data_IF_230143559994
#
_entry.id   IF_230143559994
#
_cell.length_a   1.000
_cell.length_b   1.000
_cell.length_c   1.000
_cell.angle_alpha   90.00
_cell.angle_beta   90.00
_cell.angle_gamma   90.00
#
_symmetry.space_group_name_H-M   'P 1'
#
loop_
_entity.id
_entity.type
_entity.pdbx_description
1 polymer ?
#
# COMPACT_ATOMS: atom_id res chain seq x y z
N UNK A 1 12.16 12.14 -6.19
CA UNK A 1 10.98 11.05 -6.65
C UNK A 1 10.73 11.02 -7.97
N UNK A 2 9.94 10.41 -8.69
CA UNK A 2 9.72 9.88 -9.84
C UNK A 2 8.38 9.58 -10.21
N UNK A 3 7.86 10.54 -10.62
CA UNK A 3 6.33 10.72 -10.83
C UNK A 3 6.49 10.62 -12.26
N UNK A 4 5.50 9.62 -13.04
CA UNK A 4 5.49 9.76 -14.50
C UNK A 4 4.03 8.90 -14.76
N UNK A 5 3.66 9.26 -16.41
CA UNK A 5 2.72 9.58 -17.26
C UNK A 5 3.14 7.80 -17.79
N UNK A 6 1.76 7.02 -17.77
CA UNK A 6 1.86 5.68 -18.76
C UNK A 6 1.33 5.85 -19.97
N UNK A 7 1.43 4.47 -20.55
CA UNK A 7 1.15 4.62 -22.02
C UNK A 7 -0.25 4.96 -22.55
N UNK A 8 -1.36 4.65 -21.72
CA UNK A 8 -2.74 5.39 -21.71
C UNK A 8 -2.85 6.99 -21.48
N UNK A 9 -1.69 7.96 -21.00
CA UNK A 9 -1.53 9.11 -20.77
C UNK A 9 -2.13 9.77 -19.25
N UNK A 10 -2.72 8.26 -18.25
CA UNK A 10 -2.87 8.45 -16.47
C UNK A 10 -1.65 9.29 -15.94
N UNK A 11 -1.82 9.88 -15.14
CA UNK A 11 -0.93 11.00 -14.55
C UNK A 11 -1.42 10.64 -13.10
N UNK A 12 -0.58 9.89 -12.21
CA UNK A 12 -0.68 10.10 -10.42
C UNK A 12 -1.44 11.29 -9.91
N UNK A 13 -2.18 10.68 -9.74
CA UNK A 13 -3.50 12.11 -8.61
C UNK A 13 -2.74 11.82 -7.29
N UNK A 14 -1.99 13.31 -6.18
CA UNK A 14 -1.43 12.89 -5.17
C UNK A 14 -2.06 14.02 -4.08
N UNK A 15 -2.63 13.72 -2.95
CA UNK A 15 -3.25 14.32 -2.24
C UNK A 15 -2.13 15.53 -1.90
N UNK A 16 -1.96 16.76 -1.10
CA UNK A 16 -1.10 17.75 -1.01
C UNK A 16 -0.64 17.52 0.42
N UNK A 17 -1.55 16.77 1.13
CA UNK A 17 -0.61 16.39 2.49
C UNK A 17 -0.10 14.87 2.84
N UNK A 18 -0.09 13.88 1.58
CA UNK A 18 0.75 13.08 1.55
C UNK A 18 2.30 13.45 1.27
N UNK A 19 3.00 12.55 2.15
CA UNK A 19 4.13 12.57 2.54
C UNK A 19 5.01 11.65 1.56
N UNK A 20 5.99 11.84 0.36
CA UNK A 20 6.52 10.95 -0.33
C UNK A 20 8.00 11.25 -0.19
N UNK A 21 8.61 10.34 -0.32
CA UNK A 21 10.55 10.08 0.26
C UNK A 21 11.10 10.78 -1.67
N UNK A 22 11.79 11.10 -1.64
CA UNK A 22 12.59 11.32 -2.85
C UNK A 22 12.98 10.23 -4.16
N UNK A 23 13.22 9.18 -3.21
CA UNK A 23 13.68 7.78 -3.95
C UNK A 23 12.30 6.84 -4.45
N UNK A 24 11.16 7.41 -3.89
CA UNK A 24 9.85 6.89 -4.75
C UNK A 24 9.54 6.93 -5.72
N UNK A 25 9.24 5.82 -6.31
CA UNK A 25 8.12 5.70 -7.98
C UNK A 25 6.93 5.66 -7.91
N UNK A 26 6.48 6.43 -8.42
CA UNK A 26 4.72 6.25 -9.11
C UNK A 26 4.27 6.57 -10.14
N UNK A 27 3.99 5.77 -10.97
CA UNK A 27 3.74 5.85 -11.98
C UNK A 27 2.19 5.60 -12.62
N UNK A 28 1.39 6.10 -13.49
CA UNK A 28 0.76 6.16 -14.70
C UNK A 28 -0.67 5.99 -13.50
N UNK A 29 -2.17 5.12 -13.61
CA UNK A 29 -3.40 5.52 -13.00
C UNK A 29 -3.16 5.20 -11.39
N UNK A 30 -3.04 6.19 -10.59
CA UNK A 30 -2.68 5.85 -9.52
C UNK A 30 -3.17 6.80 -8.74
N UNK A 31 -3.70 6.60 -7.17
CA UNK A 31 -4.41 7.63 -6.63
C UNK A 31 -4.18 7.41 -5.31
N UNK A 32 -3.25 9.00 -4.77
CA UNK A 32 -2.72 8.76 -3.36
C UNK A 32 -3.51 9.70 -2.46
N UNK A 33 -4.08 9.57 -1.40
CA UNK A 33 -5.31 9.86 -0.40
C UNK A 33 -3.72 10.94 0.23
N UNK A 34 -4.89 11.89 1.50
CA UNK A 34 -4.50 12.30 2.07
C UNK A 34 -3.11 12.22 3.21
N UNK A 35 -2.54 12.25 3.89
CA UNK A 35 -1.83 12.01 5.10
C UNK A 35 -1.22 10.76 4.51
N UNK A 36 -0.91 10.11 3.72
CA UNK A 36 -0.61 8.93 3.09
C UNK A 36 1.25 8.89 2.77
N UNK A 37 1.72 7.45 3.41
CA UNK A 37 3.28 8.12 4.00
C UNK A 37 3.57 7.14 2.56
N UNK A 38 5.05 7.22 1.45
CA UNK A 38 5.12 6.88 1.17
C UNK A 38 6.70 7.01 1.10
N UNK A 39 7.38 5.72 1.25
CA UNK A 39 8.82 5.68 2.28
C UNK A 39 10.11 5.47 0.84
N UNK A 40 11.18 5.21 0.76
CA UNK A 40 12.29 5.13 0.48
C UNK A 40 12.08 3.62 -0.38
N UNK A 41 12.32 3.66 -1.57
CA UNK A 41 12.54 3.45 -3.12
C UNK A 41 11.25 2.36 -2.81
N UNK A 42 10.01 2.93 -2.19
CA UNK A 42 8.77 2.34 -2.97
C UNK A 42 8.58 2.04 -3.95
N UNK A 43 7.97 1.24 -4.93
CA UNK A 43 7.14 1.32 -6.24
C UNK A 43 6.11 1.16 -6.52
N UNK A 44 5.13 2.09 -6.97
CA UNK A 44 3.91 1.76 -7.25
C UNK A 44 3.57 2.51 -8.68
N UNK A 45 3.18 1.33 -9.41
CA UNK A 45 2.71 1.24 -11.27
C UNK A 45 1.45 0.63 -11.32
N UNK A 46 1.15 1.66 -11.89
CA UNK A 46 -0.27 1.03 -12.53
C UNK A 46 0.25 1.25 -14.10
N UNK A 47 0.45 0.56 -14.52
CA UNK A 47 1.04 0.87 -16.14
C UNK A 47 0.60 -0.81 -17.38
N UNK A 48 0.11 -1.62 -16.54
CA UNK A 48 0.00 -2.74 -17.56
C UNK A 48 -1.25 -2.79 -18.02
N UNK A 49 -1.49 -2.63 -19.32
CA UNK A 49 -2.38 -2.42 -20.26
C UNK A 49 -3.52 -3.93 -19.98
N UNK A 50 -5.06 -3.77 -20.07
CA UNK A 50 -5.93 -4.57 -20.63
C UNK A 50 -6.01 -4.78 -21.87
N UNK A 51 -6.77 -5.36 -22.65
CA UNK A 51 -6.82 -5.91 -23.97
C UNK A 51 -7.41 -4.68 -24.97
N UNK A 52 -8.40 -3.68 -24.07
CA UNK A 52 -8.43 -2.37 -24.80
C UNK A 52 -7.77 -1.46 -24.57
N UNK A 53 -6.34 -1.58 -24.07
CA UNK A 53 -5.57 -0.51 -23.38
C UNK A 53 -5.82 0.14 -22.42
N UNK A 54 -6.60 -0.19 -22.16
CA UNK A 54 -7.30 0.78 -20.77
C UNK A 54 -6.08 0.23 -19.21
N UNK A 55 -6.30 0.82 -18.43
CA UNK A 55 -5.11 0.73 -17.37
C UNK A 55 -5.85 0.55 -16.01
N UNK A 56 -6.34 -0.27 -15.02
CA UNK A 56 -6.50 -0.46 -13.96
C UNK A 56 -6.25 0.73 -12.70
N UNK A 57 -7.03 1.32 -11.92
CA UNK A 57 -6.45 2.31 -10.86
C UNK A 57 -5.77 1.38 -9.46
N UNK A 58 -4.69 2.11 -9.33
CA UNK A 58 -3.93 1.50 -7.63
C UNK A 58 -4.64 2.70 -6.98
N UNK A 59 -5.56 2.49 -6.18
CA UNK A 59 -5.44 3.37 -4.52
C UNK A 59 -5.44 2.87 -3.69
N UNK A 60 -4.96 4.16 -3.01
CA UNK A 60 -4.33 4.35 -1.68
C UNK A 60 -4.85 5.50 -0.94
N UNK A 61 -5.92 4.80 0.28
CA UNK A 61 -6.35 5.56 0.70
C UNK A 61 -5.55 6.38 1.75
N UNK A 62 -6.42 7.42 2.28
CA UNK A 62 -6.12 8.42 3.38
C UNK A 62 -4.98 7.53 4.97
N UNK A 63 -4.40 7.99 5.15
CA UNK A 63 -3.75 7.67 6.74
C UNK A 63 -2.75 6.53 6.24
N UNK A 64 -3.21 5.45 5.00
CA UNK A 64 -2.50 4.32 4.88
C UNK A 64 -0.57 4.93 4.62
N UNK A 65 -0.24 3.91 5.05
CA UNK A 65 1.84 3.78 4.76
C UNK A 65 2.29 2.76 3.77
N UNK A 66 3.11 3.30 2.94
CA UNK A 66 3.67 2.19 2.09
C UNK A 66 5.32 2.79 2.09
N UNK A 67 5.66 1.20 3.02
CA UNK A 67 7.04 1.64 3.63
C UNK A 67 8.15 0.84 2.36
N UNK A 68 9.48 1.21 3.06
CA UNK A 68 10.52 1.29 2.02
C UNK A 68 10.73 0.22 1.34
N UNK A 69 10.78 0.11 -0.01
CA UNK A 69 11.12 -1.06 -0.82
C UNK A 69 9.74 -2.12 -1.02
N UNK A 70 8.71 -1.22 -0.77
CA UNK A 70 7.20 -1.73 -1.19
C UNK A 70 7.25 -1.86 -2.45
N UNK A 71 6.60 -2.82 -3.10
CA UNK A 71 5.69 -3.12 -4.70
C UNK A 71 4.54 -2.90 -5.09
N UNK A 72 3.97 -2.03 -5.27
CA UNK A 72 2.10 -2.01 -5.63
C UNK A 72 2.17 -2.27 -7.49
N UNK A 73 1.72 -3.16 -7.40
CA UNK A 73 1.49 -3.44 -8.98
C UNK A 73 0.12 -4.28 -9.58
N UNK A 74 -0.49 -4.08 -10.50
CA UNK A 74 -1.57 -4.85 -11.00
C UNK A 74 -1.68 -5.29 -12.46
N UNK A 75 -2.08 -6.57 -12.99
CA UNK A 75 -2.27 -7.10 -13.95
C UNK A 75 -3.22 -6.39 -15.02
N UNK A 76 -2.76 -5.98 -16.27
CA UNK A 76 -3.59 -5.68 -17.35
C UNK A 76 -5.05 -5.82 -17.33
N UNK A 77 -5.70 -4.32 -16.83
CA UNK A 77 -6.70 -4.32 -16.43
C UNK A 77 -7.77 -4.74 -15.12
N UNK A 78 -6.68 -4.36 -14.36
CA UNK A 78 -6.95 -5.14 -12.93
C UNK A 78 -6.73 -3.72 -12.17
N UNK A 79 -6.82 -3.60 -10.79
CA UNK A 79 -6.97 -2.44 -9.78
C UNK A 79 -6.03 -3.07 -8.78
N UNK A 80 -5.81 -2.57 -7.50
CA UNK A 80 -5.79 -2.55 -6.26
C UNK A 80 -6.12 -1.41 -5.32
N UNK A 81 -6.85 -1.53 -4.23
CA UNK A 81 -6.58 -0.83 -2.84
C UNK A 81 -6.57 -1.37 -2.04
N UNK A 82 -5.98 0.20 -1.56
CA UNK A 82 -5.24 0.06 -0.13
C UNK A 82 -6.30 0.99 1.13
N UNK A 83 -6.68 0.43 1.83
CA UNK A 83 -7.92 0.60 2.52
C UNK A 83 -7.25 1.45 3.76
N UNK A 84 -8.32 2.79 4.14
CA UNK A 84 -7.76 3.98 5.23
C UNK A 84 -7.21 3.10 6.30
N UNK A 85 -5.71 4.60 6.71
CA UNK A 85 -4.97 3.39 7.40
C UNK A 85 -4.12 2.64 7.66
N UNK A 86 -4.34 1.89 6.65
CA UNK A 86 -3.29 0.41 6.57
C UNK A 86 -1.90 0.45 6.38
N UNK A 87 -1.30 -0.12 6.83
CA UNK A 87 0.47 -0.31 6.85
C UNK A 87 1.01 -1.28 5.65
N UNK A 88 1.10 -1.18 4.74
CA UNK A 88 2.44 -2.04 4.01
C UNK A 88 3.72 -1.81 4.42
N UNK A 89 4.60 -2.81 5.16
CA UNK A 89 5.41 -2.88 5.58
C UNK A 89 6.66 -3.19 5.08
N UNK A 90 7.98 -3.02 5.03
CA UNK A 90 9.10 -3.05 4.23
C UNK A 90 9.38 -4.21 3.65
N UNK A 91 9.57 -3.93 2.17
CA UNK A 91 9.71 -4.92 1.15
C UNK A 91 8.55 -5.84 1.28
N UNK A 92 7.01 -5.51 1.08
CA UNK A 92 6.05 -6.46 1.09
C UNK A 92 6.00 -5.84 -0.47
N UNK A 93 5.20 -7.01 -0.92
CA UNK A 93 4.41 -7.28 -2.28
C UNK A 93 3.17 -6.96 -2.78
N UNK A 94 2.10 -6.34 -3.16
CA UNK A 94 0.84 -6.19 -3.54
C UNK A 94 0.66 -6.59 -5.08
N UNK A 95 0.13 -7.28 -5.56
CA UNK A 95 0.12 -7.41 -7.06
C UNK A 95 -1.64 -7.65 -7.03
N UNK A 96 -2.23 -6.86 -7.77
CA UNK A 96 -3.24 -6.94 -8.39
C UNK A 96 -4.21 -7.95 -9.24
N UNK A 97 -5.18 -8.58 -9.56
CA UNK A 97 -6.36 -7.74 -8.78
C UNK A 97 -6.08 -7.91 -7.11
N UNK A 98 -6.37 -6.78 -6.48
CA UNK A 98 -6.39 -6.96 -4.64
C UNK A 98 -6.71 -6.10 -4.12
N UNK A 99 -7.76 -6.38 -2.88
CA UNK A 99 -8.19 -5.46 -1.81
C UNK A 99 -7.63 -5.32 -0.32
N UNK A 100 -6.98 -4.52 -0.02
CA UNK A 100 -6.85 -4.78 1.14
C UNK A 100 -7.42 -3.79 2.21
N UNK A 101 -8.76 -3.88 2.81
CA UNK A 101 -9.68 -3.59 4.07
C UNK A 101 -8.33 -2.29 4.80
N UNK A 102 -9.30 -1.87 5.65
CA UNK A 102 -8.90 -0.73 6.60
C UNK A 102 -8.26 -1.41 8.02
N UNK A 103 -7.43 -0.29 8.23
CA UNK A 103 -6.52 -0.50 9.46
C UNK A 103 -5.74 -1.91 9.51
N UNK A 104 -5.61 -2.43 8.40
CA UNK A 104 -5.32 -3.58 8.10
C UNK A 104 -3.52 -3.21 8.50
N UNK A 105 -2.19 -4.46 8.90
CA UNK A 105 -1.03 -4.22 8.62
C UNK A 105 -0.70 -5.83 8.15
N UNK A 106 0.09 -5.25 7.04
CA UNK A 106 1.24 -6.13 5.99
C UNK A 106 2.42 -5.72 6.39
N UNK A 107 2.93 -7.56 7.05
CA UNK A 107 4.03 -7.57 7.85
C UNK A 107 5.11 -7.93 6.04
N UNK A 108 6.80 -7.60 7.24
CA UNK A 108 7.84 -7.07 6.45
C UNK A 108 8.00 -8.65 5.11
N UNK A 109 8.35 -8.46 4.15
CA UNK A 109 8.61 -9.24 3.07
C UNK A 109 7.36 -9.98 2.46
N UNK A 110 6.22 -10.11 3.17
CA UNK A 110 5.11 -10.54 2.65
C UNK A 110 4.39 -10.07 1.22
N UNK A 111 3.58 -10.97 0.50
CA UNK A 111 2.91 -11.02 -0.86
C UNK A 111 1.52 -11.11 -0.54
N UNK A 112 0.85 -10.63 -1.52
CA UNK A 112 -0.36 -10.21 -1.24
C UNK A 112 -0.92 -10.44 -2.99
N UNK A 113 -1.41 -11.51 -3.73
CA UNK A 113 -1.52 -11.75 -4.94
C UNK A 113 -3.24 -12.37 -5.10
N UNK A 114 -3.64 -11.43 -6.15
CA UNK A 114 -5.12 -11.75 -6.13
C UNK A 114 -5.62 -11.81 -5.09
N UNK A 115 -5.77 -11.18 -4.05
CA UNK A 115 -6.53 -11.69 -2.65
C UNK A 115 -7.64 -9.96 -2.38
N UNK A 116 -8.38 -10.85 -1.29
CA UNK A 116 -8.94 -9.64 -0.41
C UNK A 116 -8.52 -9.90 0.89
N UNK A 117 -8.75 -8.46 1.70
CA UNK A 117 -8.31 -8.67 3.13
C UNK A 117 -9.31 -7.94 3.53
N UNK A 118 -10.28 -8.23 4.74
CA UNK A 118 -10.83 -7.81 5.21
C UNK A 118 -10.25 -6.21 6.21
N UNK A 119 -11.26 -6.00 6.99
CA UNK A 119 -10.53 -4.67 7.71
C UNK A 119 -9.49 -5.54 8.88
N UNK A 120 -8.66 -4.96 9.56
CA UNK A 120 -8.54 -5.01 10.68
C UNK A 120 -7.43 -6.33 10.51
N UNK A 121 -6.89 -7.01 9.50
CA UNK A 121 -6.03 -7.74 8.79
C UNK A 121 -5.00 -7.57 10.03
N UNK A 122 -4.01 -8.09 10.28
CA UNK A 122 -2.74 -8.16 10.87
C UNK A 122 -2.12 -9.42 9.50
N UNK A 123 -1.89 -9.71 8.91
CA UNK A 123 -0.07 -10.22 8.14
C UNK A 123 0.67 -10.84 8.89
N UNK A 124 1.15 -11.34 9.52
CA UNK A 124 2.70 -11.04 10.54
C UNK A 124 3.76 -11.32 8.84
N UNK A 125 4.92 -11.55 9.44
CA UNK A 125 6.16 -11.59 8.31
C UNK A 125 6.64 -12.62 7.30
N UNK A 126 6.52 -12.33 6.31
CA UNK A 126 7.19 -13.28 4.87
C UNK A 126 5.84 -14.45 4.99
N UNK A 127 4.27 -13.95 4.65
CA UNK A 127 3.33 -14.83 4.42
C UNK A 127 3.02 -14.50 3.22
N UNK A 128 2.67 -15.56 2.25
CA UNK A 128 1.92 -15.75 1.33
C UNK A 128 0.57 -15.75 1.26
N UNK A 129 -0.26 -14.61 0.63
CA UNK A 129 -1.39 -14.69 0.02
C UNK A 129 -2.00 -14.86 -1.14
N UNK A 130 -2.34 -15.81 -1.44
CA UNK A 130 -2.42 -15.99 -2.90
C UNK A 130 -4.34 -16.54 -3.67
N UNK A 131 -4.61 -15.81 -4.10
CA UNK A 131 -6.02 -16.03 -4.64
C UNK A 131 -6.61 -16.95 -3.32
N UNK A 132 -7.04 -16.04 -2.05
CA UNK A 132 -7.60 -16.11 -1.12
C UNK A 132 -8.41 -15.11 -0.16
N UNK A 133 -9.64 -15.02 0.77
CA UNK A 133 -9.92 -14.09 0.72
C UNK A 133 -10.12 -14.37 2.09
N UNK A 134 -9.19 -13.07 3.12
CA UNK A 134 -9.05 -13.20 4.52
C UNK A 134 -10.34 -12.44 5.30
N UNK A 135 -10.78 -12.65 6.00
CA UNK A 135 -11.64 -12.53 7.04
C UNK A 135 -11.27 -10.93 7.66
N UNK A 136 -12.53 -10.23 8.09
CA UNK A 136 -11.62 -9.03 9.00
C UNK A 136 -11.37 -9.61 10.51
N UNK A 137 -10.40 -8.81 10.92
CA UNK A 137 -9.81 -8.92 12.17
C UNK A 137 -9.18 -10.36 12.82
N UNK A 138 -8.29 -11.17 11.70
CA UNK A 138 -7.77 -12.31 11.77
C UNK A 138 -6.35 -11.71 11.64
N UNK A 139 -5.36 -13.24 11.74
CA UNK A 139 -3.99 -12.75 12.39
C UNK A 139 -3.74 -13.85 11.13
N UNK A 140 -2.75 -13.54 10.10
CA UNK A 140 -2.08 -14.67 9.19
C UNK A 140 -0.59 -14.66 9.75
N UNK A 141 -0.43 -16.17 10.82
CA UNK A 141 0.86 -16.20 11.59
C UNK A 141 2.37 -16.05 10.09
N UNK A 142 3.51 -15.87 10.70
CA UNK A 142 4.43 -15.46 9.84
C UNK A 142 4.75 -16.73 9.13
N UNK A 143 5.57 -16.34 7.99
CA UNK A 143 5.83 -17.76 7.04
C UNK A 143 4.76 -18.96 6.55
N UNK A 144 3.72 -18.36 6.49
CA UNK A 144 2.27 -18.64 6.42
C UNK A 144 2.14 -18.67 5.15
N UNK A 145 1.41 -19.40 3.91
CA UNK A 145 1.13 -19.65 2.90
C UNK A 145 -0.27 -20.03 2.53
N UNK A 146 -1.38 -19.21 2.21
CA UNK A 146 -2.75 -18.91 2.41
C UNK A 146 -3.12 -19.48 0.45
N UNK A 147 -3.50 -20.14 0.27
CA UNK A 147 -4.34 -20.51 -0.64
C UNK A 147 -5.97 -20.79 -0.83
N UNK A 148 -6.61 -21.03 0.14
CA UNK A 148 -7.51 -21.94 0.47
C UNK A 148 -8.59 -21.74 1.97
N UNK A 149 -9.43 -22.02 2.08
CA UNK A 149 -10.10 -21.82 3.41
C UNK A 149 -9.95 -22.68 4.57
N UNK A 150 -9.01 -23.93 4.10
CA UNK A 150 -8.55 -24.36 5.19
C UNK A 150 -7.40 -24.18 5.84
N UNK A 151 -6.38 -23.41 5.08
CA UNK A 151 -4.99 -22.71 5.61
C UNK A 151 -5.41 -21.69 6.80
N UNK A 152 -6.93 -21.03 6.54
CA UNK A 152 -7.29 -19.94 7.64
C UNK A 152 -7.74 -20.54 9.08
N UNK A 153 -8.44 -22.16 9.12
CA UNK A 153 -9.05 -22.45 10.17
C UNK A 153 -8.33 -22.56 11.21
N UNK A 154 -7.30 -21.88 11.19
CA UNK A 154 -5.98 -21.84 12.44
C UNK A 154 -5.79 -20.31 12.93
N UNK A 155 -6.48 -19.87 12.23
CA UNK A 155 -5.82 -18.22 12.72
C UNK A 155 -6.83 -17.73 13.69
N UNK A 156 -6.05 -17.03 14.29
CA UNK A 156 -6.58 -16.17 15.80
C UNK A 156 -7.29 -14.79 15.14
N UNK A 157 -7.91 -14.30 16.05
CA UNK A 157 -8.55 -12.96 16.24
C UNK A 157 -7.44 -12.25 16.84
N UNK A 158 -7.29 -11.08 15.64
CA UNK A 158 -5.80 -9.78 16.53
C UNK A 158 -6.40 -9.86 17.82
N UNK A 159 -5.33 -9.81 18.54
CA UNK A 159 -5.45 -9.60 20.32
C UNK A 159 -4.46 -8.20 19.94
N UNK A 160 -5.39 -7.64 21.29
CA UNK A 160 -5.45 -6.40 21.69
C UNK A 160 -3.72 -5.80 22.00
N UNK A 161 -2.42 -6.46 21.74
CA UNK A 161 -1.31 -6.05 21.53
C UNK A 161 -1.15 -5.78 20.25
N UNK A 162 -1.65 -6.72 19.32
CA UNK A 162 -1.36 -5.84 17.81
C UNK A 162 -2.12 -5.13 17.22
N UNK A 163 -3.19 -4.86 17.71
CA UNK A 163 -4.03 -3.78 17.12
C UNK A 163 -3.28 -2.59 17.74
N UNK A 164 -2.83 -2.61 18.88
CA UNK A 164 -2.25 -1.51 19.33
C UNK A 164 -0.80 -1.40 19.18
N UNK A 165 -0.16 -2.45 18.55
CA UNK A 165 1.10 -1.92 17.45
C UNK A 165 0.67 -1.74 15.94
N UNK A 166 0.48 -2.21 15.28
CA UNK A 166 -0.38 -1.80 14.63
C UNK A 166 -0.58 -0.39 13.92
N UNK A 167 -1.63 0.16 15.71
CA UNK A 167 -1.80 1.79 15.13
C UNK A 167 -1.06 2.58 15.69
N UNK A 168 -0.01 1.83 16.73
CA UNK A 168 1.31 2.79 16.85
C UNK A 168 2.00 2.90 15.68
N UNK A 169 2.39 1.96 14.77
CA UNK A 169 3.13 2.16 13.33
C UNK A 169 2.45 3.19 12.05
N UNK A 170 0.68 2.89 12.21
CA UNK A 170 0.17 4.20 11.25
C UNK A 170 0.53 5.49 12.36
N UNK A 171 0.55 5.70 13.02
CA UNK A 171 0.77 7.09 13.87
C UNK A 171 1.75 7.53 13.33
N UNK A 172 2.73 6.81 13.62
CA UNK A 172 4.20 7.39 13.14
C UNK A 172 4.51 7.69 11.71
N UNK A 173 3.58 6.80 11.17
CA UNK A 173 3.75 7.20 9.95
C UNK A 173 2.54 8.33 9.05
N UNK A 174 1.69 8.54 9.53
CA UNK A 174 1.30 9.32 9.46
C UNK A 174 1.72 10.52 9.53
N UNK A 175 2.60 11.40 10.88
CA UNK A 175 3.79 12.32 11.12
C UNK A 175 4.66 12.48 10.27
N UNK A 176 5.25 11.20 9.67
CA UNK A 176 6.41 11.03 8.48
C UNK A 176 5.92 11.71 7.44
N UNK A 177 4.26 11.56 6.88
CA UNK A 177 3.73 11.94 5.91
C UNK A 177 3.67 13.86 6.08
N UNK A 178 3.25 14.45 7.29
CA UNK A 178 2.89 15.43 7.55
C UNK A 178 4.43 16.17 7.55
N UNK A 179 5.35 15.65 8.16
CA UNK A 179 6.71 16.63 7.93
C UNK A 179 7.40 16.36 6.20
N UNK A 180 7.12 15.30 5.57
CA UNK A 180 7.59 15.12 4.12
C UNK A 180 6.69 16.25 3.56
N UNK A 181 5.42 16.30 4.05
CA UNK A 181 4.74 17.47 3.20
C UNK A 181 5.09 18.67 2.81
N UNK A 182 5.39 18.75 4.56
CA UNK A 182 5.63 20.24 4.58
C UNK A 182 7.18 20.02 4.21
N UNK A 183 8.16 19.61 4.09
CA UNK A 183 9.72 19.49 3.66
C UNK A 183 9.57 19.88 1.73
N UNK A 184 8.65 19.07 1.14
CA UNK A 184 8.05 19.45 0.04
C UNK A 184 7.75 20.69 -0.68
N UNK A 185 6.36 21.05 0.64
CA UNK A 185 6.16 22.51 0.30
C UNK A 185 7.04 23.75 0.02
N UNK A 186 7.77 23.51 1.38
CA UNK A 186 8.70 24.48 1.19
C UNK A 186 10.07 24.41 0.51
N UNK A 187 10.69 23.68 -0.07
CA UNK A 187 11.66 23.10 -0.67
C UNK A 187 11.15 23.52 -2.16
N UNK A 188 10.42 24.03 -2.58
CA UNK A 188 9.49 24.67 -3.87
C UNK A 188 9.68 26.46 -3.46
N UNK A 189 10.04 26.69 -2.81
CA UNK A 189 9.51 27.92 -2.31
C UNK A 189 11.59 29.06 -2.66
N UNK A 190 12.37 27.98 -2.23
CA UNK A 190 13.63 28.05 -2.44
C UNK A 190 13.88 27.75 -3.88
N UNK A 191 13.67 27.44 -4.91
CA UNK A 191 14.26 27.30 -6.16
C UNK A 191 13.74 28.29 -7.80
N UNK A 192 12.56 29.52 -7.14
CA UNK A 192 11.93 30.20 -7.58
C UNK A 192 12.63 31.48 -7.46
N UNK A 193 13.77 31.78 -7.03
CA UNK A 193 14.67 33.01 -6.84
C UNK A 193 16.27 33.28 -7.28
N UNK A 194 16.49 32.19 -8.67
CA UNK A 194 17.70 32.73 -9.21
C UNK A 194 17.16 32.64 -10.81
#
# INVERSE_FOLDING_TARGET
MMIEVNHAGDRPGIAATAGLHPSAVVIGNVEIGGEVYIGPNAVIRADEPSADGSVGAIIIEREANIQDGVIIHALGGTGVRIGRGTSIAHGAVVHGPSEIGENCFIGFNSVIFKASLGDGVIVLHQALIEDAAIPNGLVVPSMTAVRDKEDMMRFAPVSPELAKFALKVRQTNVFLAEVSSLIRSTGKSNRSGE
#
